data_IF_998568787648
#
_entry.id   IF_998568787648
#
_cell.length_a   1.000
_cell.length_b   1.000
_cell.length_c   1.000
_cell.angle_alpha   90.00
_cell.angle_beta   90.00
_cell.angle_gamma   90.00
#
_symmetry.space_group_name_H-M   'P 1'
#
loop_
_entity.id
_entity.type
_entity.pdbx_description
1 polymer ?
#
# COMPACT_ATOMS: atom_id res chain seq x y z
N UNK A 1 5.59 24.16 -5.24
CA UNK A 1 5.56 23.12 -3.98
C UNK A 1 5.53 21.96 -4.56
N UNK A 2 6.48 21.06 -3.88
CA UNK A 2 7.04 19.97 -4.21
C UNK A 2 5.29 19.00 -3.98
N UNK A 3 4.11 19.25 -3.10
CA UNK A 3 2.85 18.31 -3.05
C UNK A 3 2.39 18.73 -4.05
N UNK A 4 1.87 20.40 -4.57
CA UNK A 4 1.52 20.28 -6.19
C UNK A 4 2.08 19.85 -7.17
N UNK A 5 3.27 19.70 -7.44
CA UNK A 5 4.03 18.91 -8.39
C UNK A 5 4.08 17.59 -8.54
N UNK A 6 3.72 16.56 -7.40
CA UNK A 6 3.16 15.36 -7.11
C UNK A 6 1.57 15.66 -7.06
N UNK A 7 0.73 16.40 -6.92
CA UNK A 7 -0.53 15.98 -7.23
C UNK A 7 -0.46 16.10 -8.99
N UNK A 8 0.31 16.95 -8.92
CA UNK A 8 0.24 16.98 -11.28
C UNK A 8 1.09 15.90 -11.71
N UNK A 9 1.86 15.08 -10.93
CA UNK A 9 2.46 13.93 -11.63
C UNK A 9 1.24 12.70 -11.19
N UNK A 10 0.44 12.70 -10.27
CA UNK A 10 -0.18 11.77 -9.91
C UNK A 10 -1.68 11.66 -11.32
N UNK A 11 -2.09 13.04 -11.37
CA UNK A 11 -3.53 13.45 -12.25
C UNK A 11 -2.90 12.68 -13.48
N UNK A 12 -1.29 12.86 -13.85
CA UNK A 12 -0.85 12.31 -15.01
C UNK A 12 -0.87 10.81 -15.69
N UNK A 13 -1.15 10.37 -13.87
CA UNK A 13 -1.04 8.73 -14.08
C UNK A 13 -2.51 8.46 -14.92
N UNK A 14 -2.89 7.07 -15.70
CA UNK A 14 -4.25 7.15 -17.29
C UNK A 14 -4.62 6.43 -16.04
N UNK A 15 -4.50 5.45 -14.81
CA UNK A 15 -5.73 4.83 -14.23
C UNK A 15 -5.79 5.84 -13.22
N UNK A 16 -7.31 5.69 -12.54
CA UNK A 16 -7.81 6.64 -11.79
C UNK A 16 -7.91 5.75 -10.44
N UNK A 17 -7.72 4.27 -10.79
CA UNK A 17 -7.56 3.63 -9.33
C UNK A 17 -6.24 3.30 -8.55
N UNK A 18 -5.01 3.49 -9.69
CA UNK A 18 -4.06 3.94 -8.90
C UNK A 18 -3.69 5.12 -8.83
N UNK A 19 -4.79 6.01 -8.82
CA UNK A 19 -4.23 7.60 -8.40
C UNK A 19 -5.10 7.04 -6.58
N UNK A 20 -5.65 6.89 -6.50
CA UNK A 20 -6.57 6.51 -5.17
C UNK A 20 -5.99 5.74 -4.44
N UNK A 21 -5.62 4.50 -4.72
CA UNK A 21 -4.64 3.47 -4.40
C UNK A 21 -3.11 4.31 -3.86
N UNK A 22 -2.51 5.18 -4.65
CA UNK A 22 -1.44 5.62 -4.08
C UNK A 22 -1.82 6.71 -3.04
N UNK A 23 -3.14 7.77 -2.82
CA UNK A 23 -3.37 8.29 -1.94
C UNK A 23 -3.20 7.17 -0.29
N UNK A 24 -4.03 6.22 -0.46
CA UNK A 24 -4.08 5.33 0.49
C UNK A 24 -3.01 4.88 0.48
N UNK A 25 -2.00 4.64 0.63
CA UNK A 25 -0.25 4.28 0.57
C UNK A 25 0.55 5.55 1.09
N UNK A 26 0.25 7.09 0.94
CA UNK A 26 0.81 8.03 1.20
C UNK A 26 0.18 8.32 3.09
N UNK A 27 -1.44 8.24 2.63
CA UNK A 27 -1.83 7.92 4.36
C UNK A 27 -1.75 7.20 5.15
N UNK A 28 -0.82 6.16 4.52
CA UNK A 28 -0.47 4.92 5.59
C UNK A 28 1.05 5.33 6.21
N UNK A 29 1.95 5.57 5.14
CA UNK A 29 3.32 6.29 4.74
C UNK A 29 3.88 7.71 4.73
N UNK A 30 4.70 7.98 5.85
CA UNK A 30 4.85 9.01 5.91
C UNK A 30 6.60 9.55 4.73
N UNK A 31 6.22 9.02 2.81
CA UNK A 31 7.24 9.03 2.21
C UNK A 31 7.97 10.45 1.78
N UNK A 32 8.68 10.66 1.72
CA UNK A 32 9.55 11.66 1.52
C UNK A 32 9.22 12.23 0.11
N UNK A 33 8.44 13.48 -0.16
CA UNK A 33 8.00 13.74 -1.53
C UNK A 33 9.22 14.52 -1.94
N UNK A 34 9.64 14.67 -3.42
CA UNK A 34 11.13 15.57 -4.15
C UNK A 34 10.35 16.53 -4.70
N UNK A 35 10.81 17.38 -4.84
CA UNK A 35 11.07 19.14 -5.15
C UNK A 35 10.06 18.92 -6.61
N UNK A 36 10.64 18.13 -7.46
CA UNK A 36 9.75 17.93 -8.45
C UNK A 36 8.71 16.48 -8.50
N UNK A 37 8.15 16.31 -7.52
CA UNK A 37 6.94 15.83 -6.97
C UNK A 37 7.08 14.36 -7.71
N UNK A 38 8.00 13.57 -7.38
CA UNK A 38 8.18 12.04 -6.89
C UNK A 38 8.21 12.06 -5.35
N UNK A 39 8.44 10.49 -5.38
CA UNK A 39 8.42 10.24 -3.64
C UNK A 39 9.44 8.88 -4.03
N UNK A 40 10.49 8.93 -2.81
CA UNK A 40 11.26 8.25 -2.51
C UNK A 40 10.49 6.66 -1.65
N UNK A 41 11.05 5.69 -1.69
CA UNK A 41 10.73 4.20 -1.75
C UNK A 41 11.80 3.62 -1.38
N UNK A 42 11.84 2.39 -0.85
CA UNK A 42 12.93 1.47 -0.35
C UNK A 42 12.57 -0.04 -1.49
N UNK A 43 14.10 -0.70 -1.82
CA UNK A 43 13.88 -1.71 -2.16
C UNK A 43 14.97 -2.66 -1.64
N UNK A 44 15.08 -3.95 -1.42
CA UNK A 44 16.11 -4.82 -1.22
C UNK A 44 16.22 -5.49 -2.24
N UNK A 45 17.73 -5.30 -2.75
CA UNK A 45 18.43 -6.32 -3.70
C UNK A 45 19.62 -7.23 -3.46
N UNK A 46 19.59 -8.34 -4.41
CA UNK A 46 21.44 -8.71 -4.16
C UNK A 46 22.53 -7.95 -4.31
N UNK A 47 23.40 -8.80 -3.68
CA UNK A 47 24.94 -8.29 -3.01
C UNK A 47 25.23 -7.66 -4.65
N UNK A 48 25.26 -7.87 -5.63
CA UNK A 48 25.19 -7.62 -7.15
C UNK A 48 24.39 -6.65 -7.73
N UNK A 49 23.09 -5.93 -6.84
CA UNK A 49 22.34 -4.70 -6.91
C UNK A 49 21.41 -5.46 -8.26
N UNK A 50 20.95 -7.12 -8.25
CA UNK A 50 19.86 -7.48 -9.47
C UNK A 50 18.92 -7.90 -8.64
N UNK A 51 17.42 -7.59 -9.27
CA UNK A 51 16.46 -7.74 -8.24
C UNK A 51 16.58 -9.02 -7.57
N UNK A 52 15.88 -9.05 -6.23
CA UNK A 52 16.16 -10.56 -5.45
C UNK A 52 14.80 -11.78 -6.18
N UNK A 53 14.41 -11.26 -6.75
CA UNK A 53 13.29 -12.41 -7.51
C UNK A 53 14.09 -12.97 -8.52
N UNK A 54 14.07 -12.16 -9.69
CA UNK A 54 14.30 -12.61 -10.93
C UNK A 54 15.81 -12.41 -11.57
N UNK A 55 16.70 -11.39 -10.82
CA UNK A 55 18.12 -10.99 -11.10
C UNK A 55 17.65 -10.50 -12.45
N UNK A 56 17.09 -10.03 -12.99
CA UNK A 56 17.09 -9.14 -14.55
C UNK A 56 17.15 -7.61 -14.52
N UNK A 57 16.61 -7.12 -13.39
CA UNK A 57 16.56 -5.69 -13.34
C UNK A 57 18.08 -4.74 -12.37
N UNK A 58 19.38 -4.00 -12.83
CA UNK A 58 20.18 -3.56 -12.55
C UNK A 58 19.74 -2.27 -11.63
N UNK A 59 19.68 -2.83 -10.28
CA UNK A 59 19.52 -1.54 -9.52
C UNK A 59 20.84 -1.01 -8.97
N UNK A 60 21.94 -0.77 -8.90
CA UNK A 60 23.45 0.26 -9.02
C UNK A 60 22.84 1.47 -8.99
N UNK A 61 23.33 2.58 -8.07
CA UNK A 61 22.58 3.78 -7.97
C UNK A 61 23.08 4.49 -9.47
N UNK A 62 21.80 5.25 -9.87
CA UNK A 62 21.47 5.60 -11.39
C UNK A 62 21.18 5.27 -12.15
N UNK A 63 20.65 3.85 -12.25
CA UNK A 63 20.13 3.38 -12.99
C UNK A 63 18.49 3.14 -13.21
N UNK A 64 17.78 3.73 -14.30
CA UNK A 64 16.29 3.32 -14.23
C UNK A 64 16.08 2.30 -14.15
N UNK A 65 15.02 2.02 -13.88
CA UNK A 65 14.63 0.29 -13.73
C UNK A 65 13.36 0.35 -14.80
N UNK A 66 12.65 -0.28 -15.62
CA UNK A 66 11.49 0.63 -16.86
C UNK A 66 11.41 -0.82 -17.32
N UNK A 67 9.64 -1.22 -17.14
CA UNK A 67 8.85 -2.21 -17.85
C UNK A 67 7.52 -1.47 -18.59
N UNK A 68 7.16 -1.86 -19.26
CA UNK A 68 5.76 -1.76 -19.86
C UNK A 68 4.53 -1.72 -18.70
N UNK A 69 4.31 -0.20 -18.59
CA UNK A 69 2.93 -0.62 -18.20
C UNK A 69 1.95 -1.79 -17.75
N UNK A 70 1.92 -2.02 -18.90
CA UNK A 70 0.76 -3.37 -19.43
C UNK A 70 0.70 -4.64 -19.07
N UNK A 71 2.60 -4.46 -18.96
CA UNK A 71 3.03 -5.98 -18.02
C UNK A 71 3.06 -5.81 -16.39
N UNK A 72 2.80 -5.10 -15.62
CA UNK A 72 2.69 -4.36 -14.50
C UNK A 72 0.80 -4.93 -14.15
N UNK A 73 1.11 -5.85 -13.34
CA UNK A 73 -0.70 -6.29 -12.42
C UNK A 73 -0.42 -5.14 -11.97
N UNK A 74 -2.42 -5.02 -12.02
CA UNK A 74 -3.33 -3.74 -11.76
C UNK A 74 -3.87 -4.48 -10.91
N UNK A 75 -4.20 -5.85 -10.56
CA UNK A 75 -5.40 -5.74 -9.67
C UNK A 75 -4.48 -5.96 -8.00
N UNK A 76 -4.97 -4.93 -7.77
CA UNK A 76 -4.68 -5.03 -6.23
C UNK A 76 -5.00 -6.08 -5.00
N UNK A 77 -5.79 -6.95 -5.43
CA UNK A 77 -5.55 -8.43 -4.69
C UNK A 77 -4.72 -8.85 -4.79
N UNK A 78 -3.72 -9.17 -5.44
CA UNK A 78 -2.94 -9.97 -5.62
C UNK A 78 -1.40 -9.60 -4.58
N UNK A 79 -0.91 -10.15 -3.65
CA UNK A 79 0.42 -9.61 -3.21
C UNK A 79 1.56 -9.91 -3.87
N UNK A 80 1.29 -10.94 -4.46
CA UNK A 80 2.96 -11.01 -5.64
C UNK A 80 2.76 -11.65 -6.82
N UNK A 81 2.57 -10.26 -7.25
CA UNK A 81 2.31 -10.57 -9.15
C UNK A 81 3.64 -9.64 -9.75
N UNK A 82 3.60 -9.42 -11.33
CA UNK A 82 4.41 -8.97 -12.17
C UNK A 82 4.68 -7.45 -11.97
N UNK A 83 5.64 -7.07 -11.71
CA UNK A 83 5.45 -5.50 -11.48
C UNK A 83 7.21 -5.42 -10.80
N UNK A 84 7.58 -3.78 -11.01
CA UNK A 84 8.73 -3.52 -10.31
C UNK A 84 7.83 -3.19 -8.65
N UNK A 85 8.78 -4.17 -8.03
CA UNK A 85 8.33 -3.73 -6.53
C UNK A 85 9.35 -2.64 -5.74
N UNK A 86 8.40 -1.80 -4.66
CA UNK A 86 9.41 -0.85 -3.70
C UNK A 86 8.38 -0.57 -2.86
N UNK A 87 8.68 -0.16 -1.38
CA UNK A 87 7.62 0.14 -0.44
C UNK A 87 8.59 0.99 0.46
N UNK A 88 7.67 0.93 1.80
CA UNK A 88 8.13 1.50 2.96
C UNK A 88 9.32 0.67 3.27
N UNK A 89 9.81 0.98 4.16
CA UNK A 89 11.67 0.76 4.81
C UNK A 89 11.19 -0.84 5.63
N UNK A 90 10.07 -0.63 6.45
CA UNK A 90 9.60 -1.92 7.33
C UNK A 90 9.46 -3.16 6.32
N UNK A 91 8.61 -3.00 5.32
CA UNK A 91 8.44 -3.96 4.40
C UNK A 91 9.28 -4.52 3.82
N UNK A 92 10.47 -3.87 3.19
CA UNK A 92 11.86 -4.31 2.90
C UNK A 92 12.85 -4.71 3.57
N UNK A 93 12.48 -4.53 5.22
CA UNK A 93 13.04 -5.28 6.10
C UNK A 93 12.81 -6.54 6.35
N UNK A 94 11.45 -6.95 5.80
CA UNK A 94 10.37 -8.21 6.14
C UNK A 94 11.08 -9.04 5.39
N UNK A 95 11.99 -8.95 4.18
CA UNK A 95 12.25 -9.30 2.94
C UNK A 95 13.72 -9.94 2.64
N UNK A 96 14.14 -8.51 2.99
CA UNK A 96 15.78 -8.00 2.96
C UNK A 96 16.54 -8.35 4.25
N UNK A 97 17.88 -9.30 3.75
CA UNK A 97 18.38 -9.87 4.54
C UNK A 97 19.92 -8.82 4.64
N UNK A 98 20.42 -8.28 5.49
CA UNK A 98 21.85 -7.89 5.34
C UNK A 98 22.31 -8.84 5.73
N UNK A 99 22.41 -9.77 6.70
CA UNK A 99 23.11 -10.86 7.12
C UNK A 99 23.73 -12.02 5.68
N UNK A 100 22.50 -12.17 4.73
CA UNK A 100 22.73 -12.51 3.74
C UNK A 100 23.18 -11.75 2.51
N UNK A 101 23.71 -11.07 2.75
CA UNK A 101 24.41 -9.44 2.09
C UNK A 101 23.81 -9.11 0.66
N UNK A 102 22.32 -8.88 1.34
CA UNK A 102 21.12 -8.30 0.10
C UNK A 102 21.93 -6.70 0.53
N UNK A 103 21.68 -5.86 -0.23
CA UNK A 103 21.41 -4.26 -0.06
C UNK A 103 20.32 -3.80 -0.19
N UNK A 104 19.89 -2.93 0.25
CA UNK A 104 18.61 -1.94 0.13
C UNK A 104 19.12 -0.46 -0.41
N UNK A 105 18.11 -0.57 -1.46
CA UNK A 105 17.98 0.93 -2.54
C UNK A 105 17.56 2.26 -2.15
N UNK A 106 17.51 3.52 -2.37
CA UNK A 106 16.23 4.02 -2.23
C UNK A 106 16.05 4.68 -3.80
N UNK A 107 14.78 4.64 -3.93
CA UNK A 107 14.18 4.39 -5.21
C UNK A 107 13.40 5.82 -5.59
N UNK A 108 13.53 6.55 -6.69
CA UNK A 108 12.38 7.75 -6.76
C UNK A 108 11.90 7.14 -7.58
N UNK A 109 10.34 7.35 -7.48
CA UNK A 109 9.19 7.35 -8.08
C UNK A 109 8.51 8.37 -8.84
N UNK A 110 8.04 8.53 -9.60
CA UNK A 110 7.20 9.08 -10.14
C UNK A 110 5.66 8.39 -10.04
N UNK A 111 4.71 9.28 -9.48
CA UNK A 111 2.97 8.70 -8.97
C UNK A 111 2.47 8.60 -10.43
N UNK A 112 2.75 9.00 -11.73
CA UNK A 112 2.23 8.73 -12.98
C UNK A 112 2.49 7.20 -13.01
N UNK A 113 3.90 6.87 -12.53
CA UNK A 113 3.97 5.38 -13.16
C UNK A 113 4.08 4.37 -12.15
N UNK A 114 3.00 5.01 -11.12
CA UNK A 114 2.37 3.72 -10.12
C UNK A 114 1.08 2.91 -10.74
N UNK A 115 1.06 1.81 -10.69
CA UNK A 115 0.18 0.70 -11.26
C UNK A 115 -1.14 0.30 -10.00
N UNK A 116 -0.25 -0.32 -9.65
CA UNK A 116 -1.22 -0.72 -8.05
C UNK A 116 -0.33 -0.94 -6.73
N UNK A 117 -1.41 -0.59 -5.80
CA UNK A 117 -0.76 -0.88 -4.27
C UNK A 117 -1.50 -1.84 -3.45
N UNK A 118 -1.02 -3.14 -3.80
CA UNK A 118 -1.73 -4.56 -2.97
C UNK A 118 -2.22 -4.11 -1.41
N UNK A 119 -3.49 -4.30 -1.44
CA UNK A 119 -3.93 -4.69 -0.02
C UNK A 119 -3.52 -5.46 0.83
N UNK A 120 -3.44 -6.18 0.79
CA UNK A 120 -2.85 -7.55 1.42
C UNK A 120 -1.38 -7.27 2.48
N UNK A 121 -0.66 -6.20 2.14
CA UNK A 121 0.51 -5.33 2.88
C UNK A 121 0.70 -4.05 3.57
N UNK A 122 -0.91 -4.13 4.06
CA UNK A 122 -1.04 -3.01 5.17
C UNK A 122 -0.34 -1.74 4.24
N UNK A 123 -0.74 -1.78 3.11
CA UNK A 123 -0.56 -0.75 1.94
C UNK A 123 0.96 -0.15 2.12
N UNK A 124 2.11 -0.77 2.30
CA UNK A 124 3.45 -0.82 2.34
C UNK A 124 4.74 -1.48 1.57
N UNK A 125 3.45 -1.50 0.58
CA UNK A 125 4.72 -1.71 -0.78
C UNK A 125 3.45 -1.39 -2.02
N UNK A 126 4.16 -1.33 -3.37
CA UNK A 126 3.54 -0.92 -4.54
C UNK A 126 3.97 -1.44 -5.59
N UNK A 127 3.72 -1.36 -6.37
CA UNK A 127 3.91 -1.77 -7.95
C UNK A 127 4.46 -0.30 -8.60
N UNK A 128 4.99 -0.31 -9.90
CA UNK A 128 5.20 0.53 -10.45
C UNK A 128 5.92 0.03 -11.92
N UNK A 129 5.67 0.89 -13.21
CA UNK A 129 6.38 0.50 -14.63
C UNK A 129 7.80 1.13 -13.99
N UNK A 130 8.16 2.17 -13.67
CA UNK A 130 9.33 2.78 -13.67
C UNK A 130 9.45 3.25 -12.11
N UNK A 131 11.29 3.38 -11.81
CA UNK A 131 12.27 4.10 -10.85
C UNK A 131 13.34 4.02 -10.92
N UNK A 132 13.61 5.33 -10.42
CA UNK A 132 15.38 5.54 -11.02
C UNK A 132 15.74 5.44 -8.94
N UNK A 133 17.17 4.54 -8.92
CA UNK A 133 17.89 4.38 -8.27
C UNK A 133 18.35 5.40 -7.96
N UNK A 134 18.35 6.18 -6.71
CA UNK A 134 19.35 7.75 -6.02
C UNK A 134 20.20 7.65 -5.17
N UNK A 135 19.99 6.33 -4.50
CA UNK A 135 21.07 6.03 -3.67
C UNK A 135 21.07 4.84 -2.89
N UNK A 136 21.95 4.05 -2.20
CA UNK A 136 22.15 3.18 -1.49
C UNK A 136 21.74 2.87 0.10
N UNK A 137 20.83 2.39 0.85
CA UNK A 137 20.78 3.53 2.42
C UNK A 137 21.87 2.50 3.05
N UNK A 138 22.41 3.37 3.87
CA UNK A 138 23.39 2.97 4.65
C UNK A 138 23.36 3.23 5.95
N UNK A 139 21.82 3.55 6.29
CA UNK A 139 21.36 3.16 7.84
C UNK A 139 20.98 1.83 8.49
N UNK A 140 21.66 1.57 9.62
CA UNK A 140 20.74 0.45 10.66
C UNK A 140 19.25 0.39 9.96
N UNK A 141 18.97 -0.72 10.15
CA UNK A 141 17.33 -1.19 9.72
C UNK A 141 17.32 -1.24 11.00
N UNK A 142 16.54 0.68 11.11
CA UNK A 142 15.79 0.96 12.40
C UNK A 142 14.52 0.01 12.35
N UNK A 143 14.21 -1.22 13.33
CA UNK A 143 12.77 -1.30 13.89
C UNK A 143 12.08 -0.02 13.97
N UNK A 144 10.92 -0.15 13.73
CA UNK A 144 9.79 0.97 12.86
C UNK A 144 9.98 2.60 14.13
N UNK A 145 10.85 3.55 13.42
CA UNK A 145 10.56 4.74 13.98
C UNK A 145 8.99 5.02 13.72
N UNK A 146 8.45 4.55 14.62
CA UNK A 146 7.03 4.71 15.06
C UNK A 146 6.68 4.40 16.50
N UNK A 147 6.77 5.39 17.28
CA UNK A 147 6.04 5.66 18.60
C UNK A 147 5.21 6.84 18.20
N UNK A 148 3.86 6.57 17.77
CA UNK A 148 2.72 7.31 17.95
C UNK A 148 2.24 7.90 19.23
N UNK A 149 3.43 9.13 19.99
CA UNK A 149 3.12 10.18 20.94
C UNK A 149 1.99 10.93 20.25
N UNK A 150 0.66 10.00 19.94
CA UNK A 150 -0.79 11.14 19.65
C UNK A 150 -1.10 11.04 21.36
N UNK A 151 -0.11 12.14 21.86
CA UNK A 151 -0.89 12.16 23.58
C UNK A 151 -2.57 12.14 23.93
N UNK A 152 -2.83 10.87 24.13
CA UNK A 152 -4.44 10.92 24.56
C UNK A 152 -4.38 12.24 25.34
N UNK A 153 -4.55 13.02 24.58
CA UNK A 153 -5.41 14.20 25.75
C UNK A 153 -6.86 14.20 25.89
N UNK A 154 -6.76 13.26 27.00
CA UNK A 154 -7.65 12.89 27.99
C UNK A 154 -9.11 14.03 27.75
N UNK A 155 -9.96 13.01 26.94
CA UNK A 155 -11.49 14.37 26.97
C UNK A 155 -11.69 14.05 28.29
N UNK A 156 -11.74 14.65 29.31
CA UNK A 156 -12.42 15.06 30.54
C UNK A 156 -14.12 15.39 30.16
N UNK A 157 -14.86 14.44 29.91
CA UNK A 157 -16.36 14.34 30.51
C UNK A 157 -16.82 15.16 32.01
N UNK A 158 -16.97 16.71 31.87
CA UNK A 158 -17.63 17.20 32.47
C UNK A 158 -19.00 17.47 32.23
N UNK A 159 -19.75 16.65 33.20
CA UNK A 159 -21.06 16.51 32.76
C UNK A 159 -21.60 18.04 32.77
N UNK A 160 -22.68 18.64 32.13
CA UNK A 160 -23.36 19.51 32.38
C UNK A 160 -24.80 19.02 31.72
N UNK A 161 -25.75 18.59 32.41
CA UNK A 161 -27.14 18.56 31.83
C UNK A 161 -27.72 19.76 31.18
N UNK A 162 -28.41 19.47 29.61
CA UNK A 162 -29.25 20.14 29.71
C UNK A 162 -30.36 19.32 28.50
N UNK A 163 -31.31 19.01 29.42
CA UNK A 163 -32.81 18.01 28.84
C UNK A 163 -33.58 19.23 27.96
N UNK A 164 -33.99 18.15 26.84
CA UNK A 164 -34.67 18.98 25.71
C UNK A 164 -35.10 17.74 24.93
N UNK A 165 -36.59 16.94 25.62
CA UNK A 165 -37.69 16.38 24.59
C UNK A 165 -37.68 15.60 23.62
N UNK A 166 -37.66 14.27 23.75
CA UNK A 166 -38.25 13.17 23.12
C UNK A 166 -39.04 13.39 21.73
N UNK A 167 -38.43 12.62 20.75
CA UNK A 167 -39.45 11.63 20.11
C UNK A 167 -38.87 10.75 19.51
N UNK A 168 -38.78 9.50 19.92
CA UNK A 168 -38.70 8.52 19.90
C UNK A 168 -39.77 8.00 18.69
N UNK A 169 -40.02 7.81 17.83
CA UNK A 169 -40.87 7.01 16.47
C UNK A 169 -40.28 7.25 15.01
N UNK A 170 -38.58 7.00 14.51
CA UNK A 170 -38.65 5.99 13.48
C UNK A 170 -37.24 5.38 13.11
N UNK A 171 -37.03 4.14 14.54
CA UNK A 171 -35.96 3.19 14.24
C UNK A 171 -36.39 1.67 14.38
N UNK A 172 -37.93 1.98 14.74
CA UNK A 172 -38.79 0.30 15.24
C UNK A 172 -39.41 -0.05 14.11
N UNK A 173 -38.24 -0.62 12.87
CA UNK A 173 -39.40 -1.10 11.77
C UNK A 173 -37.77 -2.12 10.90
N UNK A 174 -36.82 -2.46 11.26
CA UNK A 174 -36.27 -3.38 10.59
C UNK A 174 -34.99 -3.77 11.02
N UNK A 175 -35.84 -4.48 12.58
CA UNK A 175 -34.82 -5.49 13.10
C UNK A 175 -36.17 -6.71 13.58
N UNK A 176 -35.64 -8.36 12.68
CA UNK A 176 -36.27 -9.31 13.27
C UNK A 176 -36.51 -9.88 11.70
N UNK A 177 -35.80 -10.87 11.34
CA UNK A 177 -35.81 -11.91 11.30
C UNK A 177 -34.53 -13.26 11.30
N UNK A 178 -34.41 -14.42 12.20
CA UNK A 178 -33.62 -14.95 12.82
C UNK A 178 -33.54 -16.22 11.87
N UNK A 179 -32.15 -16.56 11.51
CA UNK A 179 -32.20 -17.60 10.35
C UNK A 179 -32.05 -18.50 11.54
N UNK A 180 -32.60 -19.70 11.57
CA UNK A 180 -32.51 -21.07 12.53
C UNK A 180 -33.91 -21.86 11.90
N UNK A 181 -33.55 -22.83 11.11
CA UNK A 181 -33.37 -24.12 11.68
C UNK A 181 -32.76 -25.30 10.41
N UNK A 182 -32.14 -25.73 10.78
CA UNK A 182 -31.47 -27.25 10.37
C UNK A 182 -32.18 -28.78 9.75
N UNK A 183 -32.30 -29.02 8.46
CA UNK A 183 -32.30 -31.03 8.55
C UNK A 183 -32.30 -31.46 7.23
N UNK A 184 -31.49 -32.26 6.68
CA UNK A 184 -31.53 -33.61 6.37
C UNK A 184 -32.33 -33.91 4.72
N UNK A 185 -31.28 -34.02 3.66
CA UNK A 185 -31.44 -35.01 2.59
C UNK A 185 -32.69 -35.94 2.43
N UNK A 186 -32.23 -36.32 0.89
CA UNK A 186 -32.65 -37.47 0.68
C UNK A 186 -32.64 -37.38 -1.15
N UNK A 187 -31.70 -37.62 -2.17
CA UNK A 187 -31.33 -38.72 -2.85
C UNK A 187 -32.48 -38.49 -4.20
N UNK A 188 -32.12 -38.24 -5.13
CA UNK A 188 -32.52 -39.28 -6.65
C UNK A 188 -32.40 -39.02 -7.95
N UNK A 189 -31.78 -39.38 -9.03
CA UNK A 189 -32.76 -39.53 -10.05
C UNK A 189 -32.90 -38.30 -11.16
N UNK A 190 -31.93 -37.81 -12.22
CA UNK A 190 -31.55 -38.67 -13.44
C UNK A 190 -32.47 -37.98 -14.10
N UNK A 191 -31.58 -37.71 -15.47
CA UNK A 191 -31.82 -37.50 -16.78
C UNK A 191 -32.15 -36.59 -17.73
N UNK A 192 -31.22 -36.23 -18.65
CA UNK A 192 -31.29 -35.83 -20.47
C UNK A 192 -32.78 -35.29 -20.58
N UNK A 193 -32.45 -33.99 -21.25
CA UNK A 193 -32.14 -33.61 -23.01
C UNK A 193 -31.83 -31.84 -22.20
#
# INVERSE_FOLDING_TARGET
YPLVNFLHNLMENPSMQSQKELYDFLEHEHLPITEDGYFLAYKAVRSDYKDKYRGVFDNSVGNVCKMTRAKVDDNRSVGCSNGLHAGALNYVASYGSLEAGDRIVIVKINPKDVVSVPSDCNCEKLRTCEYLVVGEYQGELLKPLYSSTFSDEEYHDDDEDTDYGIDNEYWDQFDDEDYDDEDEDTDSYGFYN
#
